data_IF_453272504242
#
_entry.id   IF_453272504242
#
_cell.length_a   1.000
_cell.length_b   1.000
_cell.length_c   1.000
_cell.angle_alpha   90.00
_cell.angle_beta   90.00
_cell.angle_gamma   90.00
#
_symmetry.space_group_name_H-M   'P 1'
#
loop_
_entity.id
_entity.type
_entity.pdbx_description
1 polymer ?
#
# COMPACT_ATOMS: atom_id res chain seq x y z
N UNK A 1 4.60 -58.99 -21.35
CA UNK A 1 4.63 -57.45 -21.81
C UNK A 1 3.97 -56.76 -23.20
N UNK A 2 3.50 -56.12 -22.86
CA UNK A 2 3.28 -55.04 -21.89
C UNK A 2 2.28 -53.99 -21.95
N UNK A 3 1.27 -53.87 -20.68
CA UNK A 3 0.24 -53.59 -19.92
C UNK A 3 0.60 -52.03 -19.96
N UNK A 4 0.28 -50.87 -21.05
CA UNK A 4 0.14 -49.69 -21.01
C UNK A 4 -1.05 -49.16 -19.84
N UNK A 5 -0.23 -48.93 -19.10
CA UNK A 5 -0.36 -47.63 -18.15
C UNK A 5 -0.69 -46.53 -18.57
N UNK A 6 -1.91 -46.39 -18.83
CA UNK A 6 -2.80 -44.87 -18.69
C UNK A 6 -2.79 -44.17 -17.57
N UNK A 7 -1.70 -43.19 -17.43
CA UNK A 7 -1.58 -42.56 -16.13
C UNK A 7 -2.45 -41.23 -15.98
N UNK A 8 -3.50 -41.99 -15.27
CA UNK A 8 -4.60 -40.44 -15.35
C UNK A 8 -3.94 -39.52 -14.58
N UNK A 9 -3.34 -38.47 -15.22
CA UNK A 9 -3.17 -36.65 -14.24
C UNK A 9 -4.46 -36.39 -14.04
N UNK A 10 -4.61 -36.80 -12.42
CA UNK A 10 -5.99 -36.53 -11.58
C UNK A 10 -5.99 -34.72 -11.63
N UNK A 11 -6.11 -33.68 -12.64
CA UNK A 11 -6.23 -32.56 -11.85
C UNK A 11 -6.91 -31.83 -10.64
N UNK A 12 -6.42 -32.04 -9.45
CA UNK A 12 -6.69 -31.45 -8.60
C UNK A 12 -6.98 -29.70 -8.76
N UNK A 13 -8.62 -29.85 -9.07
CA UNK A 13 -9.01 -28.19 -9.44
C UNK A 13 -9.13 -28.18 -7.93
N UNK A 14 -8.76 -27.77 -7.10
CA UNK A 14 -9.19 -27.09 -5.54
C UNK A 14 -10.14 -25.96 -5.92
N UNK A 15 -11.68 -26.07 -6.65
CA UNK A 15 -12.51 -25.05 -6.58
C UNK A 15 -12.86 -25.05 -5.23
N UNK A 16 -12.25 -23.39 -4.82
CA UNK A 16 -12.54 -22.91 -3.57
C UNK A 16 -13.78 -22.51 -3.66
N UNK A 17 -14.82 -22.70 -2.81
CA UNK A 17 -16.01 -22.05 -3.27
C UNK A 17 -15.83 -20.81 -2.82
N UNK A 18 -16.26 -19.96 -3.99
CA UNK A 18 -16.30 -18.17 -4.10
C UNK A 18 -17.55 -17.82 -2.54
N UNK A 19 -17.76 -18.19 -1.56
CA UNK A 19 -19.18 -17.35 -0.67
C UNK A 19 -18.80 -15.84 -0.90
N UNK A 20 -19.82 -15.40 -1.42
CA UNK A 20 -19.96 -14.09 -1.24
C UNK A 20 -20.20 -13.46 0.32
N UNK A 21 -19.03 -13.35 0.62
CA UNK A 21 -19.36 -13.19 2.11
C UNK A 21 -19.23 -11.50 2.12
N UNK A 22 -20.57 -10.65 2.58
CA UNK A 22 -20.23 -9.36 3.02
C UNK A 22 -19.82 -9.22 4.61
N UNK A 23 -18.75 -8.25 4.77
CA UNK A 23 -18.24 -7.26 5.61
C UNK A 23 -17.48 -8.92 6.78
N UNK A 24 -16.57 -9.71 6.35
CA UNK A 24 -16.09 -10.69 7.22
C UNK A 24 -15.13 -9.76 8.06
N UNK A 25 -15.42 -9.87 9.56
CA UNK A 25 -14.62 -9.58 10.59
C UNK A 25 -13.22 -10.27 10.02
N UNK A 26 -12.26 -9.54 10.30
CA UNK A 26 -10.26 -10.06 10.05
C UNK A 26 -10.81 -11.38 10.42
N UNK A 27 -10.76 -12.42 9.97
CA UNK A 27 -10.30 -13.64 10.24
C UNK A 27 -8.59 -13.50 11.00
N UNK A 28 -8.76 -13.89 12.45
CA UNK A 28 -7.43 -14.23 13.46
C UNK A 28 -6.43 -15.10 12.97
N UNK A 29 -5.51 -14.24 12.14
CA UNK A 29 -3.94 -14.83 11.25
C UNK A 29 -3.84 -15.85 12.13
N UNK A 30 -3.55 -15.98 13.80
CA UNK A 30 -2.89 -16.36 14.69
C UNK A 30 -1.59 -15.68 14.40
N UNK A 31 -0.67 -15.42 13.48
CA UNK A 31 0.29 -14.51 14.07
C UNK A 31 0.49 -13.23 14.68
N UNK A 32 1.18 -13.01 15.31
CA UNK A 32 1.69 -11.33 15.34
C UNK A 32 2.50 -10.51 14.52
N UNK A 33 2.69 -9.63 14.53
CA UNK A 33 2.72 -8.32 13.52
C UNK A 33 4.03 -7.93 14.33
N UNK A 34 5.23 -7.22 13.40
CA UNK A 34 5.88 -5.67 14.38
C UNK A 34 5.58 -4.91 13.43
N UNK A 35 5.21 -3.85 13.95
CA UNK A 35 5.34 -2.48 13.03
C UNK A 35 6.18 -1.71 12.97
N UNK A 36 6.75 -1.04 11.76
CA UNK A 36 8.33 -0.57 12.11
C UNK A 36 7.73 1.42 11.36
N UNK A 37 8.33 2.27 11.64
CA UNK A 37 8.14 3.01 11.02
C UNK A 37 9.49 4.27 10.73
N UNK A 38 9.52 5.14 9.55
CA UNK A 38 10.44 6.04 9.63
C UNK A 38 9.79 7.11 9.76
N UNK A 39 10.82 8.14 9.40
CA UNK A 39 10.24 9.58 9.37
C UNK A 39 9.66 10.39 8.49
N UNK A 40 9.89 9.44 7.51
CA UNK A 40 9.08 10.25 5.94
C UNK A 40 7.92 9.19 6.08
N UNK A 41 6.88 9.01 7.47
CA UNK A 41 6.50 8.01 7.52
C UNK A 41 5.75 6.49 6.39
N UNK A 42 6.71 6.13 6.78
CA UNK A 42 6.73 4.76 5.13
C UNK A 42 6.60 3.89 6.72
N UNK A 43 5.83 2.49 6.33
CA UNK A 43 5.85 1.67 7.34
C UNK A 43 6.51 0.50 6.89
N UNK A 44 6.98 -0.35 7.69
CA UNK A 44 7.26 -1.82 7.28
C UNK A 44 6.91 -2.75 8.07
N UNK A 45 5.78 -4.03 7.43
CA UNK A 45 5.52 -4.46 8.34
C UNK A 45 6.06 -5.75 8.32
N UNK A 46 6.28 -6.43 9.58
CA UNK A 46 6.93 -7.42 9.89
C UNK A 46 6.15 -8.97 10.44
N UNK A 47 5.96 -10.16 10.07
CA UNK A 47 5.40 -11.17 10.54
C UNK A 47 5.57 -12.70 9.79
N UNK A 48 5.97 -13.63 10.83
CA UNK A 48 5.59 -13.31 12.38
C UNK A 48 6.48 -12.61 13.22
N UNK A 49 6.18 -12.33 14.27
CA UNK A 49 6.98 -11.02 14.97
C UNK A 49 8.38 -12.04 16.27
N UNK A 50 7.82 -13.04 16.15
CA UNK A 50 8.90 -14.06 16.75
C UNK A 50 10.26 -14.66 15.53
N UNK A 51 9.67 -14.76 14.56
CA UNK A 51 10.81 -14.95 13.77
C UNK A 51 11.84 -13.49 12.83
N UNK A 52 11.53 -12.79 13.65
CA UNK A 52 12.63 -11.72 13.32
C UNK A 52 13.72 -11.49 14.05
N UNK A 53 14.86 -12.22 13.23
CA UNK A 53 15.72 -12.39 13.66
C UNK A 53 16.77 -11.24 13.60
N UNK A 54 17.68 -11.69 14.38
CA UNK A 54 18.95 -9.99 14.06
C UNK A 54 19.80 -9.49 12.95
N UNK A 55 19.82 -10.16 12.15
CA UNK A 55 20.55 -9.71 11.39
C UNK A 55 19.44 -8.95 10.19
N UNK A 56 17.81 -9.46 10.38
CA UNK A 56 16.87 -8.57 9.79
C UNK A 56 16.50 -6.97 10.59
N UNK A 57 16.57 -7.41 11.96
CA UNK A 57 16.24 -6.55 12.76
C UNK A 57 17.03 -5.40 12.97
N UNK A 58 18.64 -5.36 13.00
CA UNK A 58 19.32 -4.71 12.56
C UNK A 58 19.48 -4.33 11.32
N UNK A 59 19.02 -4.76 10.39
CA UNK A 59 18.97 -3.45 9.28
C UNK A 59 17.61 -3.00 8.95
N UNK A 60 16.77 -2.91 9.84
CA UNK A 60 15.45 -2.24 9.85
C UNK A 60 15.88 -1.30 10.39
N UNK A 61 16.75 -1.37 11.76
CA UNK A 61 17.08 -0.10 12.74
C UNK A 61 17.87 0.73 11.91
N UNK A 62 19.15 -0.07 11.11
CA UNK A 62 19.98 1.11 10.39
C UNK A 62 19.76 1.74 9.27
N UNK A 63 18.45 1.26 8.69
CA UNK A 63 17.88 2.27 7.65
C UNK A 63 16.73 3.45 8.15
N UNK A 64 17.00 3.17 9.56
CA UNK A 64 16.04 4.47 10.37
C UNK A 64 14.61 4.11 10.98
N UNK A 65 14.22 2.90 10.64
CA UNK A 65 12.39 2.58 10.82
C UNK A 65 12.88 2.08 12.62
N UNK A 66 12.20 2.31 13.16
CA UNK A 66 11.60 2.17 14.83
C UNK A 66 10.45 1.51 14.48
N UNK A 67 10.34 0.61 15.91
CA UNK A 67 9.29 -0.41 16.08
C UNK A 67 8.15 0.89 16.65
N UNK A 68 7.14 0.52 15.78
CA UNK A 68 5.49 1.66 17.12
C UNK A 68 4.79 0.67 17.22
N UNK A 69 4.34 -0.47 17.07
CA UNK A 69 2.81 -1.20 17.29
C UNK A 69 3.13 -2.61 17.06
N UNK A 70 2.73 -3.78 17.62
CA UNK A 70 2.68 -5.02 17.68
C UNK A 70 1.34 -4.77 17.74
N UNK A 71 1.11 -6.59 17.87
CA UNK A 71 -0.75 -6.85 17.44
C UNK A 71 -0.62 -8.28 16.76
N UNK A 72 -2.18 -8.40 16.63
CA UNK A 72 -2.05 -9.84 16.46
C UNK A 72 -2.51 -8.88 14.37
N UNK A 73 -2.16 -10.17 13.10
CA UNK A 73 -2.05 -9.89 12.18
C UNK A 73 -3.83 -10.23 11.54
N UNK A 74 -4.48 -9.47 10.79
CA UNK A 74 -5.34 -9.84 10.07
C UNK A 74 -5.18 -10.07 8.53
N UNK A 75 -6.01 -10.47 8.08
CA UNK A 75 -5.90 -10.86 6.36
C UNK A 75 -6.49 -9.24 5.66
N UNK A 76 -5.98 -8.83 5.04
CA UNK A 76 -6.55 -7.84 4.15
C UNK A 76 -6.54 -8.31 2.84
N UNK A 77 -7.54 -7.53 1.79
CA UNK A 77 -7.38 -7.68 0.44
C UNK A 77 -7.04 -6.53 -0.23
N UNK A 78 -6.59 -6.73 -1.30
CA UNK A 78 -6.49 -5.32 -2.60
C UNK A 78 -7.88 -4.88 -2.81
N UNK A 79 -8.20 -4.23 -3.35
CA UNK A 79 -9.40 -3.27 -4.14
C UNK A 79 -10.21 -4.22 -4.97
N UNK A 80 -9.83 -5.37 -5.88
CA UNK A 80 -10.94 -6.31 -6.05
C UNK A 80 -10.54 -7.93 -5.53
N UNK A 81 -10.24 -8.21 -4.47
CA UNK A 81 -9.88 -9.16 -3.65
C UNK A 81 -8.77 -10.25 -4.69
N UNK A 82 -7.99 -9.58 -5.44
CA UNK A 82 -7.10 -10.10 -6.66
C UNK A 82 -6.07 -10.57 -5.79
N UNK A 83 -5.54 -9.86 -4.51
CA UNK A 83 -4.52 -10.07 -3.39
C UNK A 83 -4.91 -9.98 -2.33
N UNK A 84 -4.34 -11.15 -1.82
CA UNK A 84 -4.31 -10.87 -0.08
C UNK A 84 -2.96 -11.37 0.58
N UNK A 85 -3.08 -10.60 1.52
CA UNK A 85 -1.83 -11.12 2.28
C UNK A 85 -2.14 -10.78 4.59
N UNK A 86 -1.20 -11.01 5.01
CA UNK A 86 -1.78 -10.40 6.33
C UNK A 86 -1.19 -9.05 6.92
N UNK A 87 -2.05 -8.10 7.42
CA UNK A 87 -1.21 -6.83 7.42
C UNK A 87 -2.08 -6.84 9.08
N UNK A 88 -1.43 -5.16 9.49
CA UNK A 88 -2.38 -4.93 10.72
C UNK A 88 -3.47 -4.50 10.37
N UNK A 89 -4.38 -4.40 11.93
CA UNK A 89 -5.82 -3.93 11.70
C UNK A 89 -5.78 -2.69 11.04
N UNK A 90 -6.95 -2.06 10.28
CA UNK A 90 -7.32 -0.41 9.09
C UNK A 90 -7.13 0.41 10.68
N UNK A 91 -7.76 0.41 11.60
CA UNK A 91 -7.25 1.01 12.84
C UNK A 91 -6.50 1.32 13.45
N UNK A 92 -5.01 0.94 13.76
CA UNK A 92 -3.81 0.39 13.83
C UNK A 92 -3.05 1.30 12.67
N UNK A 93 -3.51 0.85 10.89
CA UNK A 93 -3.00 2.04 9.90
C UNK A 93 -3.39 3.47 9.77
N UNK A 94 -4.84 3.97 10.64
CA UNK A 94 -5.11 5.28 10.66
C UNK A 94 -4.27 5.81 11.54
N UNK A 95 -4.39 5.37 12.98
CA UNK A 95 -3.80 5.75 14.36
C UNK A 95 -2.63 6.60 13.72
N UNK A 96 -1.42 5.36 12.86
CA UNK A 96 -0.27 6.38 12.47
C UNK A 96 -0.08 6.87 11.58
N UNK A 97 -0.84 7.32 11.32
CA UNK A 97 -0.97 8.22 9.46
C UNK A 97 -0.30 7.52 8.52
N UNK A 98 0.00 5.96 8.14
CA UNK A 98 0.78 5.65 7.00
C UNK A 98 0.28 4.94 6.46
N UNK A 99 0.27 5.00 5.09
CA UNK A 99 -0.38 4.53 4.06
C UNK A 99 0.12 3.36 2.77
N UNK A 100 1.82 3.92 2.97
CA UNK A 100 2.66 2.84 2.68
C UNK A 100 3.88 2.13 2.94
N UNK A 101 3.26 0.68 2.73
CA UNK A 101 3.61 -0.42 3.95
C UNK A 101 4.84 -1.77 2.61
N UNK A 102 6.18 -1.82 3.51
CA UNK A 102 6.64 -3.03 2.80
C UNK A 102 6.34 -3.85 3.27
N UNK A 103 5.60 -4.97 3.52
CA UNK A 103 5.36 -6.45 4.48
C UNK A 103 6.19 -7.45 3.86
N UNK A 104 6.62 -7.69 5.06
CA UNK A 104 7.94 -9.03 5.25
C UNK A 104 7.04 -10.24 5.90
N UNK A 105 6.88 -11.37 5.11
CA UNK A 105 6.92 -12.41 5.52
C UNK A 105 7.77 -13.39 5.73
N UNK A 106 8.29 -13.65 6.92
CA UNK A 106 9.59 -14.32 7.36
C UNK A 106 9.24 -15.61 7.63
N UNK A 107 9.61 -16.47 6.75
CA UNK A 107 9.35 -18.21 6.52
C UNK A 107 10.89 -18.90 6.75
N UNK A 108 10.83 -20.21 6.64
CA UNK A 108 12.04 -20.92 6.91
C UNK A 108 13.34 -21.01 6.52
N UNK A 109 14.25 -21.37 7.11
CA UNK A 109 15.94 -20.68 7.13
C UNK A 109 15.87 -19.54 6.43
N UNK A 110 15.70 -17.81 7.68
CA UNK A 110 15.61 -17.04 7.42
C UNK A 110 15.53 -15.86 5.95
N UNK A 111 14.56 -16.89 5.30
CA UNK A 111 13.88 -16.13 4.01
C UNK A 111 12.44 -15.79 3.93
N UNK A 112 12.38 -14.39 3.10
CA UNK A 112 11.33 -14.04 3.56
C UNK A 112 10.30 -13.68 1.83
N UNK A 113 9.30 -13.50 2.03
CA UNK A 113 8.48 -13.41 0.83
C UNK A 113 7.84 -11.71 1.27
N UNK A 114 7.73 -10.82 0.15
CA UNK A 114 7.58 -9.42 0.27
C UNK A 114 6.05 -9.17 -0.26
N UNK A 115 5.40 -8.28 0.19
CA UNK A 115 4.16 -7.48 -0.21
C UNK A 115 4.41 -6.00 -0.23
N UNK A 116 3.45 -5.44 -0.90
CA UNK A 116 3.63 -4.16 -1.11
C UNK A 116 2.28 -3.28 -0.65
N UNK A 117 2.03 -2.55 0.04
CA UNK A 117 0.69 -1.97 -0.30
C UNK A 117 1.01 -0.11 -0.23
N UNK A 118 0.00 0.54 -1.40
CA UNK A 118 0.45 1.60 -1.79
C UNK A 118 -0.99 2.00 -1.95
N UNK A 119 -1.44 2.92 -1.79
CA UNK A 119 -3.21 3.60 -1.83
C UNK A 119 -3.70 3.43 -3.52
N UNK A 120 -2.63 3.37 -4.12
CA UNK A 120 -2.88 3.59 -5.69
C UNK A 120 -2.83 2.12 -6.16
N UNK A 121 -1.82 1.06 -5.82
CA UNK A 121 -1.61 0.39 -6.40
C UNK A 121 -2.62 -0.86 -5.82
N UNK A 122 -2.53 0.05 -4.17
CA UNK A 122 -3.44 -1.70 -3.67
C UNK A 122 -2.44 -2.40 -3.23
N UNK A 123 -2.98 -3.26 -2.43
CA UNK A 123 -2.11 -4.62 -1.84
C UNK A 123 -1.60 -5.07 -3.05
N UNK A 124 0.17 -5.79 -2.93
CA UNK A 124 0.31 -6.48 -3.87
C UNK A 124 0.34 -8.20 -3.62
N UNK A 125 0.30 -9.32 -4.34
CA UNK A 125 0.42 -10.35 -3.65
C UNK A 125 1.96 -10.43 -2.92
N UNK A 126 2.20 -11.23 -2.10
CA UNK A 126 3.70 -12.04 -1.58
C UNK A 126 4.57 -12.42 -2.80
N UNK A 127 5.38 -11.41 -3.40
CA UNK A 127 6.37 -11.68 -4.61
C UNK A 127 6.90 -13.48 -4.27
N UNK A 128 8.29 -13.71 -4.87
CA UNK A 128 9.30 -14.31 -4.64
C UNK A 128 10.19 -14.76 -3.36
N UNK A 129 10.14 -15.31 -3.06
CA UNK A 129 11.04 -15.80 -2.12
C UNK A 129 12.72 -15.65 -1.96
N UNK A 130 13.05 -14.70 -0.81
CA UNK A 130 14.34 -13.61 -1.05
C UNK A 130 14.67 -14.22 0.46
N UNK A 131 16.08 -14.44 0.39
CA UNK A 131 17.65 -13.90 1.85
C UNK A 131 17.28 -12.57 1.88
N UNK A 132 18.06 -12.38 2.95
CA UNK A 132 18.00 -10.73 3.36
C UNK A 132 19.41 -10.26 2.66
N UNK A 133 19.53 -10.80 2.07
CA UNK A 133 20.49 -9.93 0.83
C UNK A 133 19.47 -9.53 -0.35
N UNK A 134 18.62 -10.35 -0.89
CA UNK A 134 17.94 -9.65 -1.39
C UNK A 134 17.03 -9.07 -1.39
N UNK A 135 16.37 -8.89 0.20
CA UNK A 135 15.59 -7.92 0.63
C UNK A 135 16.31 -6.79 1.02
N UNK A 136 17.56 -6.48 1.15
CA UNK A 136 17.99 -4.98 1.17
C UNK A 136 17.73 -4.68 -0.18
N UNK A 137 17.94 -4.89 -0.77
CA UNK A 137 17.74 -4.79 -2.40
C UNK A 137 16.16 -4.18 -2.54
N UNK A 138 15.69 -4.99 -2.52
CA UNK A 138 13.88 -5.10 -2.47
C UNK A 138 13.52 -3.99 -1.96
N UNK A 139 13.85 -3.39 -0.51
CA UNK A 139 13.43 -2.48 0.47
C UNK A 139 14.05 -1.13 -0.77
N UNK A 140 15.23 -1.49 -0.76
CA UNK A 140 15.49 -0.20 -1.04
C UNK A 140 14.99 0.29 -2.21
N UNK A 141 14.54 -0.10 -3.60
CA UNK A 141 13.68 0.01 -4.80
C UNK A 141 12.48 0.17 -4.34
N UNK A 142 11.80 -0.34 -3.39
CA UNK A 142 10.24 0.04 -3.32
C UNK A 142 10.36 1.45 -2.28
N UNK A 143 11.16 1.80 -1.78
CA UNK A 143 10.92 2.65 -0.62
C UNK A 143 11.53 3.87 -1.53
N UNK A 144 12.32 4.06 -2.76
CA UNK A 144 12.34 5.05 -4.12
C UNK A 144 11.49 5.15 -4.48
N UNK A 145 10.19 4.06 -4.75
CA UNK A 145 9.39 4.13 -6.08
C UNK A 145 8.30 4.51 -4.98
N UNK A 146 8.54 4.83 -3.52
CA UNK A 146 7.12 5.56 -2.25
C UNK A 146 7.65 6.87 -3.02
N UNK A 147 9.09 7.23 -2.87
CA UNK A 147 9.42 8.72 -2.80
C UNK A 147 9.15 9.23 -3.96
N UNK A 148 9.33 8.78 -5.11
CA UNK A 148 9.00 9.64 -7.13
C UNK A 148 7.31 9.23 -7.03
N UNK A 149 6.90 8.36 -6.43
CA UNK A 149 5.54 8.59 -6.31
C UNK A 149 4.70 9.38 -5.64
N UNK A 150 4.86 9.94 -3.77
CA UNK A 150 5.10 11.44 -3.95
C UNK A 150 4.74 12.15 -4.16
N UNK A 151 6.54 12.45 -4.46
CA UNK A 151 6.85 13.63 -5.66
C UNK A 151 5.70 13.83 -6.81
N UNK A 152 5.30 12.71 -7.33
CA UNK A 152 4.41 12.80 -8.59
C UNK A 152 2.95 13.00 -7.81
N UNK A 153 2.48 13.23 -7.02
CA UNK A 153 1.45 13.07 -6.17
C UNK A 153 1.16 14.74 -5.85
N UNK A 154 2.43 14.94 -5.35
CA UNK A 154 2.67 16.75 -4.59
C UNK A 154 2.70 17.30 -6.41
N UNK A 155 3.32 17.48 -7.47
CA UNK A 155 3.57 18.05 -8.31
C UNK A 155 2.10 18.03 -9.02
N UNK A 156 1.58 16.79 -8.73
CA UNK A 156 -0.11 16.51 -9.47
C UNK A 156 -1.10 18.06 -8.78
N UNK A 157 -0.55 17.68 -7.74
CA UNK A 157 -1.65 18.78 -6.44
C UNK A 157 -0.99 19.85 -6.92
N UNK A 158 0.08 20.74 -7.25
CA UNK A 158 0.85 21.90 -6.86
C UNK A 158 0.74 22.01 -8.82
N UNK A 159 -0.06 21.54 -9.27
CA UNK A 159 -0.22 22.46 -10.71
C UNK A 159 -0.78 22.78 -11.06
N UNK A 160 -0.27 24.31 -11.56
CA UNK A 160 -0.76 25.66 -11.32
C UNK A 160 -1.69 25.80 -12.45
N UNK A 161 -1.89 24.85 -13.06
CA UNK A 161 -3.21 25.05 -14.04
C UNK A 161 -4.59 25.07 -13.74
N UNK A 162 -4.77 25.86 -12.81
CA UNK A 162 -6.05 26.36 -13.28
C UNK A 162 -5.98 28.25 -13.32
N UNK A 163 -5.09 28.65 -14.09
CA UNK A 163 -5.17 29.63 -14.70
C UNK A 163 -6.22 30.47 -15.36
N UNK A 164 -6.60 29.24 -15.70
CA UNK A 164 -7.75 29.57 -17.28
C UNK A 164 -9.09 29.87 -15.75
N UNK A 165 -9.62 29.06 -15.02
CA UNK A 165 -10.47 29.26 -14.16
C UNK A 165 -10.44 30.50 -13.38
N UNK A 166 -9.42 30.84 -12.34
CA UNK A 166 -8.96 31.74 -11.96
C UNK A 166 -8.86 33.54 -13.14
N UNK A 167 -8.81 33.22 -14.50
CA UNK A 167 -8.78 34.33 -15.34
C UNK A 167 -10.27 34.91 -15.98
N UNK A 168 -10.94 33.27 -15.99
CA UNK A 168 -12.61 33.13 -16.43
C UNK A 168 -13.20 34.20 -15.14
N UNK A 169 -13.03 33.63 -14.08
CA UNK A 169 -13.80 34.57 -12.97
C UNK A 169 -13.08 36.25 -12.59
N UNK A 170 -11.53 36.51 -13.27
CA UNK A 170 -11.39 38.04 -13.11
C UNK A 170 -11.87 38.62 -14.35
N UNK A 171 -11.85 37.91 -15.61
CA UNK A 171 -12.66 38.79 -17.05
C UNK A 171 -14.12 38.76 -16.62
N UNK A 172 -14.88 38.15 -15.71
CA UNK A 172 -16.37 37.94 -15.44
C UNK A 172 -16.47 39.50 -14.60
N UNK A 173 -15.84 39.35 -13.21
CA UNK A 173 -15.32 40.13 -12.47
C UNK A 173 -15.55 41.56 -13.03
N UNK A 174 -14.74 41.94 -13.91
CA UNK A 174 -14.22 43.08 -14.81
C UNK A 174 -15.70 43.70 -15.55
N UNK A 175 -16.07 42.50 -16.18
CA UNK A 175 -17.56 42.96 -17.35
C UNK A 175 -18.41 42.71 -16.67
N UNK A 176 -18.66 42.21 -15.20
CA UNK A 176 -20.17 42.84 -14.38
C UNK A 176 -19.89 43.98 -13.58
N UNK A 177 -18.67 44.82 -13.54
CA UNK A 177 -18.46 46.45 -12.68
C UNK A 177 -18.67 47.26 -13.93
N UNK A 178 -18.23 46.92 -15.23
CA UNK A 178 -18.28 47.88 -16.06
C UNK A 178 -19.76 48.02 -16.46
N UNK A 179 -20.37 46.53 -16.66
CA UNK A 179 -22.08 46.89 -17.02
C UNK A 179 -22.72 47.73 -15.84
N UNK A 180 -22.66 47.31 -14.73
CA UNK A 180 -23.21 48.11 -13.61
C UNK A 180 -22.91 49.48 -13.55
N UNK A 181 -21.82 50.14 -13.88
CA UNK A 181 -21.06 51.41 -13.64
C UNK A 181 -21.85 52.01 -14.98
N UNK A 182 -22.10 51.68 -16.25
CA UNK A 182 -22.90 52.44 -17.05
C UNK A 182 -24.33 51.85 -17.24
N UNK A 183 -24.96 51.01 -16.03
CA UNK A 183 -26.28 51.21 -16.05
C UNK A 183 -26.49 52.49 -14.97
N UNK A 184 -26.25 53.02 -13.84
CA UNK A 184 -25.74 53.66 -13.16
C UNK A 184 -25.75 54.87 -13.83
N UNK A 185 -24.69 55.33 -14.47
CA UNK A 185 -24.63 56.42 -15.07
C UNK A 185 -25.42 57.31 -16.61
N UNK A 186 -26.80 55.96 -16.62
CA UNK A 186 -28.00 56.19 -17.51
C UNK A 186 -29.19 56.79 -17.40
N UNK A 187 -28.88 56.45 -15.35
CA UNK A 187 -30.35 56.58 -14.52
C UNK A 187 -30.41 57.86 -13.79
N UNK A 188 -29.42 58.83 -14.49
CA UNK A 188 -30.09 60.33 -14.01
C UNK A 188 -29.79 61.40 -14.59
#
# INVERSE_FOLDING_TARGET
MKILKVLIVLFIAVVFPITKMGNAAPTNSGYNYQLYKNFENFGILIFPKDRIFTGLGEYIKAIGFNPVESGQAVMRFGLKNENQSLMMPESVQKKHSMDRFIILQVIANDNMLVGIFDPEWGLTLPGPTFNLYGIKENISKTLNLFREHLKKRETKRYNPDTPKRARLLTKNAVIIIDETSHFISKLH
#
